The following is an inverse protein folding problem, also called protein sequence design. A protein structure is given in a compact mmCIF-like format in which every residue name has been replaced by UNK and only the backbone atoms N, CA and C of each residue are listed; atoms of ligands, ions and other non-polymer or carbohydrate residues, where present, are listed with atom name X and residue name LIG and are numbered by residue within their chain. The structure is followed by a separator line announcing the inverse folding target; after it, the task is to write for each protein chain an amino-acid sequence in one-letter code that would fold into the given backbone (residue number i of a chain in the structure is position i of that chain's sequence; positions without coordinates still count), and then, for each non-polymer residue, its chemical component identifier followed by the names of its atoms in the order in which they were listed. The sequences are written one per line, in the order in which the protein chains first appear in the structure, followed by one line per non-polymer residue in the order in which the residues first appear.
data_IF_751611830715
#
_entry.id   IF_751611830715
#
_cell.length_a   1.000
_cell.length_b   1.000
_cell.length_c   1.000
_cell.angle_alpha   90.00
_cell.angle_beta   90.00
_cell.angle_gamma   90.00
#
_symmetry.space_group_name_H-M   'P 1'
#
loop_
_entity.id
_entity.type
_entity.pdbx_description
1 polymer ?
#
# COMPACT_ATOMS: atom_id res chain seq x y z
N UNK A 1 -21.52 -7.98 -9.61
CA UNK A 1 -20.69 -7.92 -8.92
C UNK A 1 -21.00 -6.19 -8.06
N UNK A 2 -20.72 -6.59 -7.06
CA UNK A 2 -20.71 -4.60 -6.31
C UNK A 2 -19.82 -3.94 -6.43
N UNK A 3 -19.92 -2.56 -6.26
CA UNK A 3 -18.72 -1.84 -6.60
C UNK A 3 -17.39 -2.11 -5.13
N UNK A 4 -16.26 -2.29 -5.26
CA UNK A 4 -15.50 -2.51 -4.14
C UNK A 4 -15.50 -2.07 -2.77
N UNK A 5 -16.10 -0.46 -2.76
CA UNK A 5 -16.28 0.36 -2.00
C UNK A 5 -17.19 -0.67 -0.43
N UNK A 6 -18.60 -1.30 -1.18
CA UNK A 6 -19.23 -1.77 -0.61
C UNK A 6 -19.30 -3.14 -0.55
N UNK A 7 -18.23 -3.58 -1.17
CA UNK A 7 -18.13 -5.38 -1.24
C UNK A 7 -17.21 -6.02 -0.11
N UNK A 8 -18.06 -6.45 1.21
CA UNK A 8 -17.53 -6.52 2.59
C UNK A 8 -17.02 -8.27 1.93
N UNK A 9 -17.92 -9.10 1.57
CA UNK A 9 -17.77 -10.51 1.38
C UNK A 9 -16.66 -10.83 0.50
N UNK A 10 -16.45 -9.84 -0.85
CA UNK A 10 -15.13 -9.85 -1.50
C UNK A 10 -13.67 -9.36 -0.68
N UNK A 11 -13.68 -7.96 0.26
CA UNK A 11 -12.76 -7.94 0.96
C UNK A 11 -12.37 -8.56 2.04
N UNK A 12 -13.73 -9.44 2.85
CA UNK A 12 -13.11 -10.06 3.56
C UNK A 12 -12.19 -11.63 3.01
N UNK A 13 -12.64 -11.82 1.79
CA UNK A 13 -12.26 -12.85 1.10
C UNK A 13 -10.69 -12.07 0.97
N UNK A 14 -10.60 -11.52 0.41
CA UNK A 14 -9.03 -11.09 -0.06
C UNK A 14 -8.49 -11.28 1.27
N UNK A 15 -9.17 -10.88 2.61
CA UNK A 15 -7.91 -10.62 3.99
C UNK A 15 -8.03 -12.31 3.98
N UNK A 16 -8.87 -13.28 4.33
CA UNK A 16 -8.49 -14.10 4.51
C UNK A 16 -7.29 -14.79 3.52
N UNK A 17 -7.47 -15.00 2.61
CA UNK A 17 -7.06 -15.64 1.28
C UNK A 17 -5.46 -15.33 0.88
N UNK A 18 -5.39 -13.73 1.55
CA UNK A 18 -4.13 -13.69 1.09
C UNK A 18 -3.23 -13.27 2.47
N UNK A 19 -3.88 -13.67 3.30
CA UNK A 19 -3.37 -13.74 5.13
C UNK A 19 -3.06 -12.14 5.47
N UNK A 20 -3.83 -11.72 4.96
CA UNK A 20 -3.15 -10.41 5.56
C UNK A 20 -2.61 -9.85 6.73
N UNK A 21 -1.73 -9.33 7.08
CA UNK A 21 -1.18 -8.80 8.86
C UNK A 21 -1.89 -7.38 9.09
N UNK A 22 -3.06 -7.54 9.64
CA UNK A 22 -3.15 -6.12 10.27
C UNK A 22 -2.78 -6.29 11.81
N UNK A 23 -1.79 -4.92 11.28
CA UNK A 23 -0.51 -4.77 12.82
C UNK A 23 -1.66 -4.29 13.99
N UNK A 24 -2.02 -4.54 14.91
CA UNK A 24 -2.58 -3.92 16.13
C UNK A 24 -1.64 -2.02 16.72
N UNK A 25 -2.28 -1.35 16.66
CA UNK A 25 -2.04 -0.06 16.97
C UNK A 25 -1.44 -0.14 18.08
N UNK A 26 -1.47 -0.87 19.34
CA UNK A 26 -1.14 -1.34 20.20
C UNK A 26 0.67 -1.21 20.35
N UNK A 27 0.60 -2.02 19.39
CA UNK A 27 1.99 -2.51 18.60
C UNK A 27 2.56 -1.43 18.12
N UNK A 28 2.25 -0.85 17.03
CA UNK A 28 2.80 0.44 16.26
C UNK A 28 3.04 1.31 17.97
N UNK A 29 2.34 1.64 18.92
CA UNK A 29 3.09 2.70 19.94
C UNK A 29 3.98 2.24 20.60
N UNK A 30 4.32 0.82 21.16
CA UNK A 30 5.31 -0.03 21.44
C UNK A 30 6.48 -0.06 21.03
N UNK A 31 6.28 -0.22 19.62
CA UNK A 31 7.67 0.00 19.06
C UNK A 31 8.37 1.49 19.06
N UNK A 32 7.32 2.53 18.82
CA UNK A 32 8.14 3.96 18.48
C UNK A 32 8.49 4.24 20.10
N UNK A 33 7.93 3.92 21.23
CA UNK A 33 8.15 4.18 22.69
C UNK A 33 9.50 3.16 22.85
N UNK A 34 9.58 2.29 22.28
CA UNK A 34 10.93 1.23 21.93
C UNK A 34 12.15 2.09 21.17
N UNK A 35 12.08 2.37 20.65
CA UNK A 35 12.70 3.55 19.48
C UNK A 35 13.17 4.42 20.01
N UNK A 36 12.52 5.23 20.49
CA UNK A 36 12.91 6.60 21.31
C UNK A 36 13.95 6.41 22.85
N UNK A 37 13.80 5.05 23.65
CA UNK A 37 14.60 4.67 24.20
C UNK A 37 15.99 3.94 23.78
N UNK A 38 16.09 3.53 22.24
CA UNK A 38 17.31 3.27 21.63
C UNK A 38 18.30 4.14 22.29
N UNK A 39 19.34 3.20 22.22
CA UNK A 39 20.69 4.38 22.21
C UNK A 39 21.15 4.77 20.63
N UNK A 40 21.66 6.00 20.27
CA UNK A 40 22.10 6.66 18.83
C UNK A 40 22.88 5.55 18.00
N UNK A 41 23.76 4.47 18.34
CA UNK A 41 24.17 3.81 17.71
C UNK A 41 23.71 2.35 17.56
N UNK A 42 22.43 2.21 17.77
CA UNK A 42 21.37 0.80 17.68
C UNK A 42 20.61 0.86 16.81
N UNK A 43 20.28 0.22 15.68
CA UNK A 43 19.90 0.24 14.34
C UNK A 43 18.65 -0.36 14.76
N UNK A 44 17.28 -0.03 14.96
CA UNK A 44 15.92 -0.63 14.93
C UNK A 44 15.25 -0.43 14.21
N UNK A 45 14.52 -1.25 13.30
CA UNK A 45 13.93 -1.19 12.06
C UNK A 45 12.58 -1.55 12.26
N UNK A 46 11.39 -0.91 11.80
CA UNK A 46 10.11 -1.62 11.90
C UNK A 46 9.83 -3.16 11.28
N UNK A 47 9.74 -3.94 11.96
CA UNK A 47 9.61 -5.29 10.80
C UNK A 47 8.63 -5.64 10.07
N UNK A 48 9.12 -6.09 9.21
CA UNK A 48 8.38 -7.31 8.37
C UNK A 48 7.62 -8.24 8.87
N UNK A 49 6.36 -8.14 7.55
CA UNK A 49 5.42 -9.51 7.99
C UNK A 49 5.62 -10.73 8.49
N UNK A 50 6.90 -11.36 8.43
CA UNK A 50 7.54 -12.71 9.11
C UNK A 50 7.89 -12.28 9.93
N UNK A 51 8.49 -11.13 10.82
CA UNK A 51 9.05 -11.15 12.15
C UNK A 51 8.37 -10.37 13.01
N UNK A 52 7.19 -10.20 12.69
CA UNK A 52 6.27 -9.30 13.61
C UNK A 52 6.17 -10.20 14.74
N UNK A 53 6.33 -9.44 15.95
CA UNK A 53 6.44 -10.93 17.15
C UNK A 53 4.93 -11.09 16.96
N UNK A 54 4.73 -12.79 18.06
CA UNK A 54 2.82 -13.41 17.62
C UNK A 54 2.38 -12.07 19.11
N UNK A 55 1.34 -12.19 18.54
CA UNK A 55 -0.42 -11.19 19.16
C UNK A 55 0.28 -9.68 18.56
N UNK A 56 0.89 -9.54 18.17
CA UNK A 56 1.03 -8.14 17.17
C UNK A 56 0.08 -7.45 16.25
N UNK A 57 -0.57 -8.52 15.42
CA UNK A 57 -0.94 -8.15 14.27
C UNK A 57 -2.32 -9.33 14.54
N UNK A 58 -3.49 -8.95 13.72
CA UNK A 58 -4.36 -9.82 13.02
C UNK A 58 -4.11 -10.84 12.01
N UNK A 59 -3.88 -12.15 11.77
CA UNK A 59 -4.16 -12.66 10.24
C UNK A 59 -5.57 -12.56 10.32
N UNK A 60 -5.33 -12.35 8.42
CA UNK A 60 -6.85 -12.51 7.85
C UNK A 60 -7.50 -11.07 8.08
N UNK A 61 -8.74 -11.09 8.42
CA UNK A 61 -9.84 -10.40 8.92
C UNK A 61 -9.70 -10.03 10.69
N UNK A 62 -9.54 -8.35 11.04
CA UNK A 62 -9.74 -8.26 11.82
C UNK A 62 -11.04 -8.56 12.78
N UNK A 63 -11.20 -8.88 14.64
CA UNK A 63 -11.98 -8.83 14.78
C UNK A 63 -13.78 -7.20 14.19
N UNK A 64 -14.75 -7.77 14.23
CA UNK A 64 -15.66 -6.38 13.67
C UNK A 64 -15.54 -5.51 14.35
N UNK A 65 -15.49 -5.33 15.57
CA UNK A 65 -15.59 -4.13 15.85
C UNK A 65 -14.38 -3.38 16.46
N UNK A 66 -13.60 -3.97 15.48
CA UNK A 66 -12.07 -2.94 15.66
C UNK A 66 -12.16 -1.94 14.18
N UNK A 67 -11.77 -1.20 14.20
CA UNK A 67 -11.56 0.34 12.91
C UNK A 67 -10.01 -0.79 12.35
N UNK A 68 -10.95 -0.52 11.18
CA UNK A 68 -9.51 -0.61 10.24
C UNK A 68 -9.14 0.16 9.98
N UNK A 69 -7.55 0.36 9.79
CA UNK A 69 -7.01 1.86 9.14
C UNK A 69 -5.65 1.17 7.79
N UNK A 70 -5.51 1.71 6.69
CA UNK A 70 -4.64 1.08 5.87
C UNK A 70 -3.74 2.64 5.81
N UNK A 71 -2.92 2.25 5.35
CA UNK A 71 -1.45 3.14 5.49
C UNK A 71 -0.98 3.39 4.19
N UNK A 72 -1.21 4.34 3.57
CA UNK A 72 -0.65 4.95 2.04
C UNK A 72 0.62 5.78 2.17
N UNK A 73 1.72 5.35 1.37
CA UNK A 73 3.23 5.78 1.89
C UNK A 73 4.36 5.55 0.91
N UNK A 74 4.88 6.16 0.18
CA UNK A 74 6.30 6.02 -0.09
C UNK A 74 6.98 4.96 0.51
N UNK A 75 7.75 4.05 -0.15
CA UNK A 75 9.09 3.87 0.58
C UNK A 75 10.38 4.27 0.30
N UNK A 76 10.66 4.34 1.56
CA UNK A 76 11.84 5.72 1.39
C UNK A 76 13.40 4.99 0.28
N UNK A 77 13.43 3.64 0.99
CA UNK A 77 15.01 3.05 -0.22
C UNK A 77 14.50 1.92 -0.64
N UNK A 78 14.85 1.26 -1.25
CA UNK A 78 14.80 -0.42 -1.50
C UNK A 78 14.84 -1.28 -0.64
N UNK A 79 15.67 -0.92 0.27
CA UNK A 79 16.00 -1.97 0.86
C UNK A 79 15.31 -1.85 2.62
N UNK A 80 14.53 -1.00 2.68
CA UNK A 80 13.76 -0.38 3.91
C UNK A 80 12.44 0.46 3.38
N UNK A 81 11.00 0.37 3.96
CA UNK A 81 9.95 1.80 3.24
C UNK A 81 10.51 2.66 4.24
N UNK A 82 10.94 2.57 5.64
CA UNK A 82 11.10 3.41 6.39
C UNK A 82 12.69 3.47 7.32
N UNK A 83 13.33 3.45 7.23
CA UNK A 83 14.93 3.08 7.94
C UNK A 83 14.98 4.03 9.05
N UNK A 84 14.95 5.56 8.93
CA UNK A 84 14.87 6.23 10.38
C UNK A 84 13.32 6.20 11.12
N UNK A 85 12.84 4.97 10.92
CA UNK A 85 11.51 5.18 11.13
C UNK A 85 10.57 6.53 12.04
N UNK A 86 10.69 7.23 11.31
CA UNK A 86 10.24 8.45 11.49
C UNK A 86 8.77 8.38 10.60
N UNK A 87 8.19 7.79 9.61
CA UNK A 87 6.99 7.65 9.15
C UNK A 87 6.21 6.59 10.53
N UNK A 88 6.83 5.93 10.94
CA UNK A 88 6.21 5.11 11.83
C UNK A 88 5.41 6.22 12.93
N UNK A 89 6.71 6.78 13.51
CA UNK A 89 6.81 7.79 14.76
C UNK A 89 5.05 8.74 14.41
N UNK A 90 5.62 9.18 12.88
CA UNK A 90 3.90 9.37 12.01
C UNK A 90 3.24 8.91 12.18
N UNK A 91 2.75 8.26 11.65
CA UNK A 91 1.47 6.81 12.08
C UNK A 91 0.97 6.71 13.40
N UNK A 92 1.95 7.37 14.58
CA UNK A 92 1.18 6.78 15.75
C UNK A 92 0.74 8.17 16.02
N UNK A 93 1.49 9.26 15.28
CA UNK A 93 0.68 10.46 15.70
C UNK A 93 -0.64 10.92 14.99
N UNK A 94 -0.89 9.78 14.02
CA UNK A 94 -2.23 10.37 12.89
C UNK A 94 -3.12 9.30 13.37
N UNK A 95 -2.69 8.17 13.80
CA UNK A 95 -3.63 7.19 14.77
C UNK A 95 -3.76 7.86 16.34
N UNK A 96 -2.83 8.49 16.44
CA UNK A 96 -3.81 9.11 17.91
C UNK A 96 -4.94 10.25 17.71
N UNK A 97 -4.47 10.98 16.87
CA UNK A 97 -5.21 12.21 16.26
C UNK A 97 -6.79 11.96 15.79
N UNK A 98 -6.66 10.35 15.15
CA UNK A 98 -7.54 9.27 14.72
C UNK A 98 -8.50 8.99 16.13
N UNK A 99 -7.98 8.91 17.31
CA UNK A 99 -8.65 8.51 18.18
C UNK A 99 -8.58 7.20 18.34
N UNK A 100 -7.56 6.63 17.58
CA UNK A 100 -7.48 4.69 17.75
C UNK A 100 -7.27 4.20 18.80
N UNK A 101 -7.83 2.70 18.80
CA UNK A 101 -7.44 2.45 20.30
C UNK A 101 -6.70 1.10 19.84
N UNK A 102 -5.92 0.69 20.85
CA UNK A 102 -4.37 -0.02 20.93
C UNK A 102 -4.96 -1.44 20.43
N UNK A 103 -6.31 -1.75 20.07
CA UNK A 103 -6.93 -3.11 19.68
C UNK A 103 -7.37 -3.14 18.21
N UNK A 104 -7.21 -1.53 17.44
CA UNK A 104 -7.57 -1.17 16.42
C UNK A 104 -6.53 -1.88 14.80
N UNK A 105 -6.95 -2.00 13.67
CA UNK A 105 -5.94 -2.98 12.86
C UNK A 105 -5.48 -1.73 12.00
N UNK A 106 -4.37 -2.47 11.53
CA UNK A 106 -3.31 -1.64 10.66
C UNK A 106 -2.79 -2.13 9.63
N UNK A 107 -3.37 -1.92 7.99
CA UNK A 107 -2.39 -2.57 7.38
C UNK A 107 -1.18 -1.49 6.50
N UNK A 108 -0.40 -1.73 6.56
CA UNK A 108 1.11 -1.58 6.27
C UNK A 108 1.65 -2.36 5.45
N UNK A 109 1.70 -1.88 4.57
CA UNK A 109 2.72 -2.86 2.94
C UNK A 109 3.58 -4.25 3.22
N UNK A 110 4.50 -3.09 3.68
CA UNK A 110 5.58 -3.87 4.00
C UNK A 110 5.78 -5.11 5.70
N UNK A 111 4.81 -4.74 6.58
CA UNK A 111 4.30 -5.29 7.72
C UNK A 111 3.14 -6.18 7.47
N UNK A 112 2.78 -5.93 6.78
CA UNK A 112 1.00 -6.48 6.41
C UNK A 112 1.05 -7.88 5.27
N UNK A 113 2.04 -7.60 4.41
CA UNK A 113 1.89 -8.51 3.08
C UNK A 113 3.56 -9.39 3.37
N UNK A 114 3.53 -10.29 2.72
CA UNK A 114 5.08 -11.10 2.77
C UNK A 114 5.63 -10.33 2.18
N UNK A 115 7.17 -10.25 2.50
CA UNK A 115 8.11 -9.28 1.86
C UNK A 115 9.58 -10.32 1.61
N UNK A 116 9.93 -10.54 0.34
CA UNK A 116 11.06 -11.24 0.28
C UNK A 116 12.31 -10.31 0.92
N UNK A 117 13.52 -11.27 1.33
CA UNK A 117 14.66 -9.95 2.01
C UNK A 117 14.92 -9.21 1.36
N UNK A 118 15.35 -7.75 2.23
CA UNK A 118 15.40 -6.94 1.26
C UNK A 118 17.08 -6.07 1.92
N UNK A 119 17.43 -6.97 2.80
CA UNK A 119 18.87 -6.31 3.36
C UNK A 119 19.25 -8.06 3.96
N UNK A 120 20.91 -8.06 3.86
CA UNK A 120 21.74 -8.69 4.41
C UNK A 120 21.83 -8.73 5.69
N UNK A 121 23.69 -9.20 6.67
CA UNK A 121 23.67 -8.92 7.55
C UNK A 121 24.66 -7.54 8.07
N UNK A 122 24.81 -7.10 6.90
CA UNK A 122 25.13 -5.88 6.68
C UNK A 122 24.94 -4.71 7.85
N UNK A 123 23.45 -4.79 8.12
CA UNK A 123 23.56 -3.50 9.08
C UNK A 123 23.06 -4.29 10.90
N UNK A 124 23.75 -5.37 11.23
CA UNK A 124 23.91 -5.93 12.30
C UNK A 124 22.69 -6.43 12.83
N UNK A 125 21.93 -6.45 11.78
CA UNK A 125 20.48 -7.06 12.19
C UNK A 125 20.72 -8.69 11.55
N UNK A 126 19.37 -9.42 12.21
CA UNK A 126 19.43 -10.81 12.30
C UNK A 126 19.40 -10.85 10.60
N UNK A 127 19.79 -11.80 10.13
CA UNK A 127 19.33 -12.27 8.64
C UNK A 127 17.54 -12.16 7.99
N UNK A 128 17.37 -11.70 7.25
CA UNK A 128 15.66 -11.90 7.04
C UNK A 128 15.54 -13.03 5.82
N UNK A 129 14.96 -14.53 6.26
CA UNK A 129 14.31 -15.53 5.64
C UNK A 129 13.47 -15.33 3.82
N UNK A 130 13.93 -15.77 3.38
CA UNK A 130 12.71 -16.16 1.81
C UNK A 130 11.50 -16.76 2.60
N UNK A 131 10.61 -15.68 1.75
CA UNK A 131 9.33 -16.40 1.46
C UNK A 131 8.93 -17.75 0.91
N UNK A 132 7.93 -18.27 1.74
CA UNK A 132 7.69 -19.77 1.48
C UNK A 132 7.11 -19.87 0.26
N UNK A 133 6.76 -20.82 -0.11
CA UNK A 133 6.07 -20.59 -1.85
C UNK A 133 4.27 -20.67 -1.85
N UNK A 134 3.88 -20.67 -0.23
CA UNK A 134 2.69 -20.50 0.14
C UNK A 134 2.85 -19.09 0.19
N UNK A 135 3.67 -17.77 0.81
CA UNK A 135 3.56 -17.10 1.25
C UNK A 135 3.77 -16.37 0.24
N UNK A 136 4.34 -16.65 -1.05
CA UNK A 136 4.91 -15.74 -2.79
C UNK A 136 3.61 -15.74 -3.08
N UNK A 137 2.57 -17.20 -3.31
CA UNK A 137 1.22 -17.28 -3.41
C UNK A 137 0.12 -15.85 -2.90
N UNK A 138 0.42 -16.12 -1.45
CA UNK A 138 -0.33 -14.62 -0.96
C UNK A 138 -0.08 -13.30 -0.96
N UNK A 139 1.22 -13.59 -1.24
CA UNK A 139 1.57 -11.52 -1.55
C UNK A 139 1.28 -11.57 -3.37
N UNK A 140 1.42 -12.49 -4.26
CA UNK A 140 0.21 -12.02 -5.54
C UNK A 140 -0.66 -12.01 -5.50
N UNK A 141 -1.34 -13.02 -4.89
CA UNK A 141 -2.86 -12.75 -4.35
C UNK A 141 -3.16 -11.34 -3.69
N UNK A 142 -2.22 -11.02 -2.71
CA UNK A 142 -2.17 -9.26 -2.50
C UNK A 142 -2.39 -8.22 -2.81
N UNK A 143 -1.38 -8.22 -4.20
CA UNK A 143 -0.64 -7.59 -4.56
C UNK A 143 -1.88 -7.01 -5.61
N UNK A 144 -2.71 -8.35 -5.88
CA UNK A 144 -3.51 -8.31 -7.55
C UNK A 144 -5.17 -7.38 -6.71
N UNK A 145 -5.35 -7.74 -5.26
CA UNK A 145 -6.62 -6.95 -4.61
C UNK A 145 -6.48 -6.03 -3.77
N UNK A 146 -5.25 -5.57 -3.71
CA UNK A 146 -4.59 -4.15 -3.16
C UNK A 146 -5.24 -3.26 -2.94
N UNK A 147 -6.31 -2.66 -4.35
CA UNK A 147 -7.08 -1.41 -4.02
C UNK A 147 -7.92 -1.88 -3.51
N UNK A 148 -7.96 -2.65 -2.36
CA UNK A 148 -9.27 -3.04 -1.99
C UNK A 148 -9.11 -1.83 -0.82
N UNK A 149 -7.90 -2.47 -0.05
CA UNK A 149 -8.05 -1.45 1.03
C UNK A 149 -7.74 0.03 0.73
N UNK A 150 -7.45 0.29 -0.28
CA UNK A 150 -8.19 2.31 -0.67
C UNK A 150 -8.95 2.49 -1.41
N UNK A 151 -10.20 1.42 -1.73
CA UNK A 151 -11.24 1.57 -1.70
C UNK A 151 -12.37 1.36 -0.88
N UNK A 152 -12.22 0.30 -0.32
CA UNK A 152 -13.57 -0.34 0.71
C UNK A 152 -14.02 0.73 1.70
N UNK A 153 -15.25 0.98 1.74
CA UNK A 153 -15.94 1.93 3.00
C UNK A 153 -15.74 1.63 4.39
N UNK A 154 -15.04 0.35 4.89
CA UNK A 154 -14.80 0.14 5.92
C UNK A 154 -13.84 0.03 6.49
N UNK A 155 -12.93 0.22 5.89
CA UNK A 155 -11.13 0.66 5.91
C UNK A 155 -11.07 2.53 5.64
N UNK A 156 -10.35 3.21 6.81
CA UNK A 156 -9.53 3.90 7.05
C UNK A 156 -8.63 4.35 6.46
N UNK A 157 -8.21 5.60 5.32
CA UNK A 157 -7.01 5.25 5.23
C UNK A 157 -5.92 6.38 5.60
N UNK A 158 -4.96 6.57 5.92
CA UNK A 158 -4.07 7.32 6.38
C UNK A 158 -2.89 7.70 5.61
N UNK A 159 -2.79 8.82 4.89
CA UNK A 159 -1.91 9.66 4.03
C UNK A 159 -0.35 9.65 5.00
N UNK A 160 0.82 9.30 4.41
CA UNK A 160 2.23 10.14 5.06
C UNK A 160 2.96 9.99 3.86
N UNK A 161 2.79 11.44 3.27
CA UNK A 161 3.17 11.66 1.68
C UNK A 161 4.77 12.21 2.18
N UNK A 162 4.94 12.21 3.60
CA UNK A 162 6.89 12.58 3.83
C UNK A 162 7.88 12.00 2.83
N UNK A 163 8.81 12.60 2.69
CA UNK A 163 10.46 11.77 2.36
C UNK A 163 10.69 12.00 3.72
N UNK A 164 11.50 10.45 3.28
CA UNK A 164 12.57 10.58 4.78
C UNK A 164 13.94 11.23 3.90
N UNK A 165 14.87 11.78 4.36
CA UNK A 165 16.06 12.28 4.04
C UNK A 165 17.32 10.96 4.59
N UNK A 166 18.23 10.67 3.41
CA UNK A 166 19.07 9.21 3.81
C UNK A 166 19.90 9.71 4.83
N UNK A 167 20.33 11.16 5.22
CA UNK A 167 20.99 11.82 6.24
C UNK A 167 20.30 11.42 7.88
N UNK A 168 19.14 11.19 7.69
CA UNK A 168 18.43 10.12 8.87
C UNK A 168 18.83 9.02 9.20
N UNK A 169 19.35 7.96 8.03
CA UNK A 169 19.15 7.06 8.08
C UNK A 169 20.16 5.89 8.91
N UNK A 170 19.65 4.73 9.84
CA UNK A 170 20.87 4.80 10.52
C UNK A 170 21.69 4.45 9.82
N UNK A 171 23.09 4.38 10.47
CA UNK A 171 24.40 4.55 9.67
C UNK A 171 24.97 3.13 10.99
N UNK A 172 25.42 2.36 10.47
CA UNK A 172 26.35 1.12 10.64
C UNK A 172 27.63 1.83 10.89
N UNK A 173 28.49 1.02 11.97
CA UNK A 173 30.09 1.38 12.43
C UNK A 173 30.89 1.11 11.20
N UNK A 174 31.62 2.32 10.45
CA UNK A 174 32.57 1.99 9.40
C UNK A 174 31.78 1.88 7.74
N UNK A 175 30.66 2.06 7.95
CA UNK A 175 29.59 2.34 6.57
C UNK A 175 28.99 3.76 6.34
N UNK A 176 29.74 5.06 6.59
CA UNK A 176 29.06 6.35 6.43
C UNK A 176 29.68 6.53 4.88
N UNK A 177 29.35 5.96 3.86
CA UNK A 177 29.78 6.52 2.79
C UNK A 177 28.12 7.11 2.24
N UNK A 178 28.13 8.78 1.97
CA UNK A 178 27.36 9.06 1.68
C UNK A 178 26.44 8.59 0.08
N UNK A 179 25.64 8.54 -0.13
CA UNK A 179 25.17 7.92 -1.08
C UNK A 179 25.58 8.14 -2.45
N UNK A 180 25.80 7.58 -3.37
CA UNK A 180 26.45 8.06 -4.89
C UNK A 180 25.73 8.16 -5.83
N UNK A 181 25.70 9.37 -6.86
CA UNK A 181 24.96 9.05 -7.72
C UNK A 181 25.22 7.93 -9.16
N UNK A 182 23.84 6.91 -9.06
CA UNK A 182 24.13 5.89 -10.05
C UNK A 182 22.89 6.09 -11.14
N UNK A 183 23.04 5.55 -12.27
CA UNK A 183 21.89 5.87 -13.45
C UNK A 183 21.17 4.70 -13.22
N UNK A 184 20.05 4.97 -13.41
CA UNK A 184 18.54 3.80 -12.98
C UNK A 184 18.18 3.85 -14.51
N UNK A 185 18.23 2.49 -14.58
CA UNK A 185 17.68 2.03 -16.09
C UNK A 185 15.99 2.05 -16.02
N UNK A 186 15.59 1.91 -14.91
CA UNK A 186 14.00 1.85 -14.45
C UNK A 186 13.74 3.52 -14.78
N UNK A 187 14.29 4.41 -14.32
CA UNK A 187 13.58 6.03 -14.34
C UNK A 187 14.11 7.02 -15.37
N UNK A 188 15.44 6.00 -16.16
CA UNK A 188 16.34 6.61 -16.70
C UNK A 188 16.48 7.88 -16.66
N UNK A 189 17.59 7.62 -15.52
CA UNK A 189 17.88 9.30 -14.66
C UNK A 189 19.22 8.84 -13.77
N UNK A 190 20.10 9.57 -13.37
CA UNK A 190 20.58 9.00 -12.08
C UNK A 190 20.01 9.71 -10.74
N UNK A 191 20.07 8.81 -10.02
CA UNK A 191 19.79 8.40 -8.76
C UNK A 191 20.47 8.18 -7.54
N UNK A 192 20.30 8.33 -6.65
CA UNK A 192 21.21 8.42 -5.18
C UNK A 192 21.05 6.64 -5.07
N UNK A 193 21.98 6.46 -4.69
CA UNK A 193 21.84 4.67 -4.12
C UNK A 193 23.18 4.62 -3.30
N UNK A 194 22.78 4.09 -2.27
CA UNK A 194 23.49 3.75 -1.28
C UNK A 194 23.68 2.31 -1.11
N UNK A 195 25.43 1.71 -0.52
CA UNK A 195 25.52 0.29 -0.27
C UNK A 195 24.73 -0.38 0.89
N UNK A 196 24.32 0.14 1.66
CA UNK A 196 23.27 0.12 2.51
C UNK A 196 22.53 -0.13 2.31
N UNK A 197 21.19 0.99 2.22
CA UNK A 197 20.16 1.01 1.79
C UNK A 197 19.38 0.57 0.35
N UNK A 198 20.58 0.75 -0.36
CA UNK A 198 20.05 0.62 -2.29
C UNK A 198 19.60 1.79 -2.69
N UNK A 199 18.94 1.98 -3.96
CA UNK A 199 18.45 3.00 -4.29
C UNK A 199 17.71 4.05 -3.29
N UNK A 200 17.71 5.44 -3.37
CA UNK A 200 17.49 6.38 -2.50
C UNK A 200 16.08 6.75 -2.97
N UNK A 201 15.01 7.01 -2.65
CA UNK A 201 13.61 7.30 -3.71
C UNK A 201 13.13 8.59 -3.08
N UNK A 202 13.60 9.48 -3.52
CA UNK A 202 13.21 11.36 -3.54
C UNK A 202 12.27 11.73 -4.18
N UNK A 203 11.13 10.72 -5.24
CA UNK A 203 10.22 11.29 -5.70
C UNK A 203 8.90 11.41 -4.95
N UNK A 204 8.57 12.70 -4.91
CA UNK A 204 7.22 13.35 -4.25
C UNK A 204 6.21 11.81 -3.85
N UNK A 205 5.50 12.04 -3.11
CA UNK A 205 4.34 11.35 -2.82
C UNK A 205 2.88 11.23 -4.34
N UNK A 206 2.58 12.56 -4.62
CA UNK A 206 1.84 12.84 -5.67
C UNK A 206 2.52 12.35 -6.48
N UNK A 207 4.10 12.20 -6.65
CA UNK A 207 4.74 11.50 -8.17
C UNK A 207 4.85 10.02 -8.29
N UNK A 208 4.57 9.66 -7.23
CA UNK A 208 5.02 7.64 -7.27
C UNK A 208 3.65 7.14 -7.43
N UNK A 209 3.46 6.19 -8.87
CA UNK A 209 2.54 5.58 -9.06
C UNK A 209 1.73 5.01 -8.39
N UNK A 210 2.29 4.09 -7.86
CA UNK A 210 1.42 3.63 -6.30
C UNK A 210 0.56 4.46 -5.11
N UNK A 211 1.56 5.33 -5.06
CA UNK A 211 1.09 6.15 -3.59
C UNK A 211 -0.27 7.03 -4.57
N UNK A 212 -0.09 7.47 -5.70
CA UNK A 212 -0.73 8.32 -6.91
C UNK A 212 -2.52 7.36 -6.97
N UNK A 213 -1.89 6.64 -7.43
CA UNK A 213 -3.20 5.20 -7.27
C UNK A 213 -3.82 5.12 -6.29
N UNK A 214 -3.23 4.57 -4.98
CA UNK A 214 -3.81 4.68 -3.45
C UNK A 214 -4.69 5.99 -3.18
N UNK A 215 -3.96 6.96 -3.68
CA UNK A 215 -4.24 8.28 -2.52
C UNK A 215 -5.94 8.79 -3.99
N UNK A 216 -6.02 8.74 -4.84
CA UNK A 216 -7.03 8.64 -5.93
C UNK A 216 -8.08 7.81 -5.53
N UNK A 217 -7.93 6.17 -5.09
CA UNK A 217 -8.58 5.54 -4.76
C UNK A 217 -9.74 6.11 -3.77
N UNK A 218 -8.36 6.35 -2.63
CA UNK A 218 -9.02 6.67 -1.50
C UNK A 218 -9.92 7.87 -1.27
N UNK A 219 -9.36 8.66 -1.88
CA UNK A 219 -10.09 10.29 -2.37
C UNK A 219 -11.63 9.93 -3.25
N UNK A 220 -11.38 9.32 -4.10
CA UNK A 220 -12.56 8.68 -4.62
C UNK A 220 -13.44 8.05 -3.88
N UNK A 221 -13.17 7.29 -2.91
CA UNK A 221 -14.08 6.41 -1.80
C UNK A 221 -14.27 7.51 -0.51
N UNK A 222 -13.72 8.20 -0.40
CA UNK A 222 -14.08 9.31 0.75
C UNK A 222 -13.62 8.73 1.97
N UNK A 223 -12.32 8.16 2.43
CA UNK A 223 -12.16 7.24 3.13
C UNK A 223 -10.90 7.65 3.74
N UNK A 224 -9.97 8.68 3.30
CA UNK A 224 -9.23 9.61 3.68
C UNK A 224 -9.67 10.04 4.91
N UNK A 225 -8.64 9.18 6.49
CA UNK A 225 -8.93 10.34 7.67
C UNK A 225 -8.13 11.26 8.61
N UNK A 226 -7.19 11.43 7.83
CA UNK A 226 -6.41 12.56 7.75
C UNK A 226 -6.18 13.56 6.94
N UNK A 227 -7.51 13.95 6.03
CA UNK A 227 -7.34 14.93 4.73
C UNK A 227 -7.13 16.28 5.47
N UNK A 228 -7.22 16.50 6.36
CA UNK A 228 -7.33 18.16 7.07
C UNK A 228 -5.74 18.00 7.35
N UNK A 229 -4.91 17.26 7.34
CA UNK A 229 -3.23 17.37 7.88
C UNK A 229 -2.87 18.24 6.62
N UNK A 230 -2.28 19.08 7.17
CA UNK A 230 -1.64 19.83 6.15
C UNK A 230 -0.60 19.49 5.09
N UNK A 231 0.35 18.57 5.29
CA UNK A 231 1.25 17.90 4.49
C UNK A 231 0.32 16.40 3.17
N UNK A 232 -0.99 16.26 3.63
CA UNK A 232 -2.11 15.87 2.60
C UNK A 232 -2.83 16.85 2.02
N UNK A 233 -3.13 18.03 2.67
CA UNK A 233 -3.81 19.21 1.42
C UNK A 233 -2.61 19.33 0.55
N UNK A 234 -1.27 19.36 0.43
CA UNK A 234 -0.58 19.67 0.18
C UNK A 234 -0.48 18.65 -1.43
N UNK A 235 -0.37 17.17 -1.20
CA UNK A 235 -1.20 16.31 -2.02
C UNK A 235 -2.25 16.54 -2.55
N UNK A 236 -3.39 16.94 -2.10
CA UNK A 236 -4.90 16.97 -2.77
C UNK A 236 -4.58 18.38 -3.55
N UNK A 237 -3.89 19.36 -3.70
CA UNK A 237 -3.54 20.23 -4.32
C UNK A 237 -2.75 20.30 -5.08
N UNK A 238 -1.82 19.49 -5.04
CA UNK A 238 -0.59 18.78 -6.23
C UNK A 238 -1.24 19.09 -7.82
N UNK A 239 -2.45 18.29 -8.17
CA UNK A 239 -3.06 18.08 -9.28
C UNK A 239 -4.29 17.97 -8.74
N UNK A 240 -5.14 17.90 -10.22
CA UNK A 240 -6.51 17.10 -10.16
C UNK A 240 -6.50 16.02 -10.57
N UNK A 241 -7.21 15.65 -9.20
CA UNK A 241 -7.37 14.44 -9.20
C UNK A 241 -8.37 13.38 -9.83
N UNK A 242 -8.74 12.28 -10.03
CA UNK A 242 -9.25 11.84 -11.06
C UNK A 242 -10.72 11.15 -10.67
N UNK A 243 -11.73 11.70 -11.43
CA UNK A 243 -12.90 11.53 -10.86
C UNK A 243 -13.37 10.35 -11.79
N UNK A 244 -13.03 9.76 -13.10
CA UNK A 244 -13.57 8.77 -13.79
C UNK A 244 -12.05 8.17 -14.34
N UNK A 245 -12.37 6.76 -14.83
CA UNK A 245 -11.02 6.23 -15.28
C UNK A 245 -10.56 6.96 -16.55
N UNK A 246 -11.16 7.33 -17.68
CA UNK A 246 -10.42 8.45 -18.33
C UNK A 246 -9.38 9.44 -18.24
N UNK A 247 -10.07 9.91 -16.52
CA UNK A 247 -9.13 11.63 -15.87
C UNK A 247 -7.85 10.20 -15.65
N UNK A 248 -8.23 9.06 -14.51
CA UNK A 248 -7.40 8.07 -14.32
C UNK A 248 -6.22 8.09 -15.33
N UNK A 249 -6.59 7.46 -16.29
CA UNK A 249 -6.11 7.06 -17.55
C UNK A 249 -4.84 8.41 -17.79
N UNK A 250 -5.72 9.17 -18.43
CA UNK A 250 -4.15 10.04 -18.56
C UNK A 250 -3.33 10.61 -16.78
N UNK A 251 -3.69 10.23 -15.95
CA UNK A 251 -3.23 10.93 -14.99
C UNK A 251 -1.53 10.07 -14.79
N UNK A 252 -2.18 8.72 -14.78
CA UNK A 252 -0.99 7.61 -15.07
C UNK A 252 0.08 7.83 -15.96
N UNK A 253 -0.69 8.52 -17.42
CA UNK A 253 0.35 8.62 -18.65
C UNK A 253 0.62 9.88 -18.32
N UNK A 254 0.94 10.98 -17.38
CA UNK A 254 1.47 11.64 -17.15
C UNK A 254 3.01 11.69 -16.96
N UNK A 255 4.20 12.33 -17.30
CA UNK A 255 5.61 11.54 -17.23
C UNK A 255 6.28 11.89 -15.96
N UNK A 256 5.74 12.85 -15.20
CA UNK A 256 5.83 12.93 -13.84
C UNK A 256 5.82 12.27 -13.03
N UNK A 257 4.54 10.89 -13.03
CA UNK A 257 4.74 9.90 -12.21
C UNK A 257 5.64 8.77 -12.54
N UNK A 258 6.15 8.39 -12.04
CA UNK A 258 7.35 7.68 -12.01
C UNK A 258 6.80 6.22 -11.26
N UNK A 259 7.26 5.15 -11.65
CA UNK A 259 7.23 3.51 -11.29
C UNK A 259 8.70 3.36 -10.54
N UNK A 260 8.41 2.25 -10.07
CA UNK A 260 9.83 1.61 -9.29
C UNK A 260 9.93 0.50 -9.96
N UNK A 261 9.09 -0.25 -10.45
CA UNK A 261 9.62 -1.69 -11.26
C UNK A 261 8.78 -1.47 -12.46
N UNK A 262 9.29 -2.23 -13.84
CA UNK A 262 8.91 -2.25 -14.91
C UNK A 262 7.65 -3.35 -14.83
N UNK A 263 6.06 -2.89 -15.21
CA UNK A 263 4.98 -3.72 -15.04
C UNK A 263 4.08 -3.07 -14.08
N UNK A 264 4.72 -1.91 -13.42
CA UNK A 264 4.01 -1.32 -12.20
C UNK A 264 2.55 -0.66 -12.58
N UNK A 265 3.21 0.42 -14.02
CA UNK A 265 2.16 0.95 -14.51
C UNK A 265 0.92 0.52 -14.78
N UNK A 266 0.95 -0.89 -15.97
CA UNK A 266 -0.06 -1.80 -15.89
C UNK A 266 -1.24 -2.35 -14.96
N UNK A 267 -0.25 -2.80 -13.60
CA UNK A 267 -1.42 -3.36 -12.51
C UNK A 267 -1.85 -2.09 -12.31
N UNK A 268 -1.37 -1.34 -11.59
CA UNK A 268 -1.90 0.38 -11.14
C UNK A 268 -3.58 0.62 -11.96
N UNK A 269 -3.31 0.82 -13.84
CA UNK A 269 -4.30 1.16 -14.52
C UNK A 269 -5.19 0.26 -14.22
N UNK A 270 -5.13 -1.24 -14.15
CA UNK A 270 -6.20 -1.79 -13.93
C UNK A 270 -7.23 -1.85 -12.38
N UNK A 271 -5.87 -1.45 -11.66
CA UNK A 271 -6.40 -1.49 -10.09
C UNK A 271 -7.72 -0.34 -10.02
N UNK A 272 -7.28 1.04 -10.72
CA UNK A 272 -9.21 1.49 -10.36
C UNK A 272 -10.09 1.71 -11.54
N UNK A 273 -9.91 0.48 -12.61
CA UNK A 273 -10.81 0.33 -13.12
C UNK A 273 -11.63 -0.67 -12.47
N UNK A 274 -11.14 -1.80 -11.60
CA UNK A 274 -12.12 -2.82 -10.82
C UNK A 274 -12.45 -1.79 -9.36
N UNK A 275 -11.88 -0.71 -9.29
CA UNK A 275 -13.05 -0.04 -8.30
C UNK A 275 -13.84 1.17 -8.66
N UNK A 276 -13.79 1.08 -10.08
CA UNK A 276 -14.93 2.52 -10.69
C UNK A 276 -15.88 2.02 -11.30
N UNK A 277 -15.99 0.96 -11.48
CA UNK A 277 -17.48 0.35 -12.18
C UNK A 277 -17.71 -0.84 -11.68
N UNK A 278 -19.60 -0.47 -11.59
CA UNK A 278 -20.25 -1.38 -11.04
C UNK A 278 -20.72 -2.48 -12.37
N UNK A 279 -20.42 -3.41 -12.24
CA UNK A 279 -20.57 -4.40 -13.26
C UNK A 279 -21.98 -4.72 -13.28
N UNK A 280 -22.46 -4.81 -12.38
CA UNK A 280 -24.04 -4.92 -12.25
C UNK A 280 -24.93 -4.22 -12.37
N UNK A 281 -24.79 -3.09 -12.96
CA UNK A 281 -25.25 -2.20 -13.16
C UNK A 281 -24.94 -2.35 -15.34
N UNK A 282 -24.52 -3.09 -15.44
CA UNK A 282 -24.29 -3.26 -16.82
C UNK A 282 -25.66 -4.41 -17.47
N UNK A 283 -25.54 -5.41 -16.44
CA UNK A 283 -26.41 -6.40 -16.70
C UNK A 283 -27.99 -6.18 -16.50
N UNK A 284 -27.96 -4.90 -16.19
CA UNK A 284 -29.71 -4.39 -16.13
C UNK A 284 -30.15 -3.74 -17.04
N UNK A 285 -29.14 -3.21 -18.25
CA UNK A 285 -29.70 -2.14 -19.19
C UNK A 285 -29.63 -2.94 -20.26
N UNK A 286 -30.10 -4.16 -21.10
CA UNK A 286 -30.58 -4.75 -22.04
C UNK A 286 -31.96 -5.48 -22.23
N UNK A 287 -32.81 -4.33 -23.01
CA UNK A 287 -33.78 -4.59 -23.06
C UNK A 287 -34.32 -6.09 -23.50
N UNK A 288 -34.90 -7.19 -22.81
CA UNK A 288 -34.99 -8.56 -23.51
C UNK A 288 -36.48 -8.46 -24.44
N UNK A 289 -35.99 -7.90 -25.94
CA UNK A 289 -36.48 -8.49 -26.95
C UNK A 289 -36.01 -9.61 -27.90
N UNK A 290 -36.16 -10.93 -27.59
CA UNK A 290 -36.40 -11.90 -28.29
C UNK A 290 -38.01 -12.30 -28.31
N UNK A 291 -38.49 -11.79 -29.81
CA UNK A 291 -39.30 -12.01 -30.25
C UNK A 291 -39.46 -13.55 -30.55
N UNK A 292 -40.45 -14.47 -29.91
CA UNK A 292 -40.32 -15.47 -29.91
C UNK A 292 -41.17 -16.11 -31.13
N UNK A 293 -39.74 -16.70 -31.69
CA UNK A 293 -39.97 -17.53 -33.33
C UNK A 293 -40.86 -19.39 -32.62
N UNK A 294 -42.03 -19.03 -33.07
CA UNK A 294 -42.96 -20.56 -32.79
C UNK A 294 -42.33 -21.66 -33.62
N UNK A 295 -42.36 -22.66 -32.89
CA UNK A 295 -42.06 -23.90 -33.59
C UNK A 295 -43.24 -24.45 -34.17
N UNK A 296 -42.99 -24.50 -35.77
CA UNK A 296 -43.60 -24.86 -36.59
C UNK A 296 -43.40 -26.42 -36.46
N UNK A 297 -44.48 -27.24 -36.48
CA UNK A 297 -44.27 -28.97 -36.85
C UNK A 297 -43.36 -29.27 -38.04
N UNK A 298 -42.79 -30.40 -38.30
CA UNK A 298 -42.90 -31.16 -39.04
C UNK A 298 -42.44 -32.87 -38.88
N UNK A 299 -43.47 -33.52 -39.06
CA UNK A 299 -43.67 -35.06 -38.81
C UNK A 299 -42.78 -35.61 -40.02
N UNK A 300 -42.44 -36.96 -40.13
CA UNK A 300 -41.83 -37.87 -40.56
C UNK A 300 -42.74 -38.35 -41.84
N UNK A 301 -41.38 -38.07 -43.06
CA UNK A 301 -41.58 -39.15 -43.88
C UNK A 301 -40.27 -40.16 -44.22
#
# INVERSE_FOLDING_TARGET
MVPVRKDDSGFRAFCIQSRIGWIKVGFIRRFVSAHQRRAQNEVLLFPRRQELPRGSFYEGMPPENRRRFAVSHGWACENHPTPSSKRIHRLAQALKTAHADDDDAVFLDYASLFQNPRFGTRLGLPPQRDRTPGESKCFRTALFEMSRMFAFGGVKVIVLPQLERWQDFPAVLGSQSAPVPEFSEVKNRACEKSDLWGWINAVPYENRGWCAAEFSCALKAGIIANLDDPDVQRVLHARAWPQNVDEYQKMMDDPAIEFTDKGDSDFVAYLFFKMSFDLSAAQRGQPTRFRRWSRGRFRAA
#
